data_IF_077050093512
#
_entry.id   IF_077050093512
#
_cell.length_a   1.000
_cell.length_b   1.000
_cell.length_c   1.000
_cell.angle_alpha   90.00
_cell.angle_beta   90.00
_cell.angle_gamma   90.00
#
_symmetry.space_group_name_H-M   'P 1'
#
loop_
_entity.id
_entity.type
_entity.pdbx_description
1 polymer ?
#
# COMPACT_ATOMS: atom_id res chain seq x y z
N UNK A 1 6.98 -21.71 -43.53
CA UNK A 1 7.94 -21.09 -42.88
C UNK A 1 7.27 -20.04 -42.54
N UNK A 2 6.18 -19.79 -41.12
CA UNK A 2 5.14 -18.89 -40.98
C UNK A 2 6.19 -17.78 -39.70
N UNK A 3 6.19 -16.82 -40.53
CA UNK A 3 7.28 -15.08 -39.78
C UNK A 3 6.74 -15.51 -38.36
N UNK A 4 7.74 -14.34 -37.76
CA UNK A 4 8.03 -14.47 -36.11
C UNK A 4 6.46 -13.62 -35.86
N UNK A 5 5.97 -14.18 -34.69
CA UNK A 5 4.80 -13.76 -33.91
C UNK A 5 5.33 -12.22 -33.28
N UNK A 6 5.02 -11.52 -33.51
CA UNK A 6 5.26 -10.22 -32.90
C UNK A 6 4.36 -10.13 -31.62
N UNK A 7 4.29 -10.27 -30.53
CA UNK A 7 3.98 -10.28 -29.48
C UNK A 7 4.14 -9.04 -29.07
N UNK A 8 3.95 -7.55 -29.08
CA UNK A 8 4.37 -6.11 -29.05
C UNK A 8 3.47 -5.90 -27.94
N UNK A 9 3.07 -7.01 -26.84
CA UNK A 9 2.64 -6.37 -25.91
C UNK A 9 3.63 -5.76 -24.19
N UNK A 10 3.40 -4.65 -24.35
CA UNK A 10 4.01 -4.16 -22.94
C UNK A 10 4.00 -4.69 -21.51
N UNK A 11 4.62 -5.90 -20.90
CA UNK A 11 4.57 -6.50 -19.71
C UNK A 11 3.75 -5.34 -18.82
N UNK A 12 2.33 -5.39 -18.02
CA UNK A 12 1.79 -4.67 -17.34
C UNK A 12 2.87 -4.08 -16.10
N UNK A 13 2.23 -2.71 -15.71
CA UNK A 13 3.31 -2.67 -14.84
C UNK A 13 2.91 -3.18 -13.37
N UNK A 14 3.96 -3.39 -12.29
CA UNK A 14 3.49 -4.28 -11.28
C UNK A 14 4.18 -3.11 -10.35
N UNK A 15 3.55 -2.81 -9.10
CA UNK A 15 3.47 -2.36 -8.30
C UNK A 15 3.57 -3.18 -7.18
N UNK A 16 3.72 -2.47 -5.77
CA UNK A 16 3.67 -3.29 -4.33
C UNK A 16 3.02 -2.33 -3.41
N UNK A 17 1.82 -2.77 -3.09
CA UNK A 17 1.07 -1.47 -2.00
C UNK A 17 2.19 -2.01 -0.79
N UNK A 18 2.96 -1.78 -0.13
CA UNK A 18 3.80 -1.67 1.30
C UNK A 18 3.62 -1.08 2.02
N UNK A 19 2.95 -0.92 3.16
CA UNK A 19 2.83 -0.92 4.83
C UNK A 19 4.53 -0.49 5.44
N UNK A 20 5.69 -1.24 4.86
CA UNK A 20 6.68 -1.28 5.45
C UNK A 20 6.55 -2.03 6.73
N UNK A 21 5.80 -3.18 6.66
CA UNK A 21 5.68 -4.37 8.09
C UNK A 21 5.82 -5.35 6.95
N UNK A 22 6.14 -6.75 8.00
CA UNK A 22 6.75 -8.05 7.68
C UNK A 22 6.07 -8.33 6.33
N UNK A 23 4.68 -8.54 6.12
CA UNK A 23 4.29 -9.33 5.48
C UNK A 23 4.47 -8.30 3.81
N UNK A 24 4.32 -7.35 3.96
CA UNK A 24 4.54 -6.13 2.99
C UNK A 24 5.50 -6.25 2.32
N UNK A 25 7.01 -6.38 3.61
CA UNK A 25 8.50 -6.56 2.96
C UNK A 25 8.97 -7.71 2.50
N UNK A 26 8.45 -8.86 3.03
CA UNK A 26 8.34 -10.14 2.85
C UNK A 26 7.55 -10.65 1.31
N UNK A 27 7.06 -9.66 1.09
CA UNK A 27 6.66 -9.76 -0.36
C UNK A 27 7.37 -8.56 -1.86
N UNK A 28 8.20 -7.86 -0.99
CA UNK A 28 9.25 -7.30 -2.29
C UNK A 28 10.21 -8.35 -1.64
N UNK A 29 10.74 -8.89 -0.76
CA UNK A 29 11.72 -10.01 -0.75
C UNK A 29 11.33 -11.04 -1.80
N UNK A 30 10.35 -11.54 -1.65
CA UNK A 30 9.89 -12.84 -2.63
C UNK A 30 10.32 -12.43 -3.84
N UNK A 31 9.51 -11.09 -4.44
CA UNK A 31 9.89 -10.31 -5.88
C UNK A 31 11.07 -10.88 -6.11
N UNK A 32 11.94 -10.27 -5.60
CA UNK A 32 13.14 -10.07 -5.71
C UNK A 32 13.73 -11.72 -5.82
N UNK A 33 13.83 -12.54 -4.67
CA UNK A 33 14.28 -13.60 -4.82
C UNK A 33 13.35 -14.66 -6.06
N UNK A 34 12.55 -14.24 -6.42
CA UNK A 34 12.07 -15.38 -7.59
C UNK A 34 11.76 -14.06 -8.91
N UNK A 35 13.37 -12.99 -8.93
CA UNK A 35 12.92 -12.14 -10.04
C UNK A 35 11.47 -11.84 -10.62
N UNK A 36 10.00 -11.80 -10.21
CA UNK A 36 9.24 -11.14 -10.01
C UNK A 36 9.26 -9.95 -10.63
N UNK A 37 8.40 -9.53 -11.33
CA UNK A 37 7.92 -7.86 -12.12
C UNK A 37 7.85 -6.87 -11.28
N UNK A 38 8.67 -6.27 -10.47
CA UNK A 38 8.46 -5.37 -9.61
C UNK A 38 8.96 -4.05 -10.01
N UNK A 39 8.00 -2.64 -10.84
CA UNK A 39 8.49 -1.92 -11.12
C UNK A 39 8.43 -0.18 -10.13
N UNK A 40 7.90 -1.12 -8.87
CA UNK A 40 7.41 0.17 -7.96
C UNK A 40 6.83 -0.43 -6.28
N UNK A 41 7.34 0.03 -5.59
CA UNK A 41 6.81 0.27 -4.29
C UNK A 41 5.86 1.46 -4.35
N UNK A 42 4.61 1.56 -3.40
CA UNK A 42 3.64 2.47 -3.14
C UNK A 42 3.56 2.32 -1.95
N UNK A 43 4.20 3.47 -1.10
CA UNK A 43 3.75 3.92 0.41
C UNK A 43 3.25 4.60 0.75
N UNK A 44 1.97 4.21 1.78
CA UNK A 44 0.90 5.73 2.12
C UNK A 44 1.15 5.74 3.50
N UNK A 45 1.71 6.95 3.62
CA UNK A 45 2.20 7.87 4.79
C UNK A 45 0.84 8.51 5.38
N UNK A 46 0.20 8.32 6.36
CA UNK A 46 -0.71 8.92 6.80
C UNK A 46 -0.47 9.62 7.79
N UNK A 47 -0.56 10.93 7.57
CA UNK A 47 0.08 12.29 8.40
C UNK A 47 -0.76 12.73 9.83
N UNK A 48 -0.30 12.49 10.92
CA UNK A 48 -1.06 13.21 12.23
C UNK A 48 -1.27 14.40 12.09
N UNK A 49 -0.98 15.21 11.69
CA UNK A 49 -0.65 16.68 11.49
C UNK A 49 0.35 17.13 10.10
N UNK A 50 0.72 18.57 9.74
CA UNK A 50 1.81 18.85 9.09
C UNK A 50 2.52 18.28 9.08
N UNK A 51 3.22 18.31 9.93
CA UNK A 51 4.84 18.10 10.31
C UNK A 51 4.64 16.62 10.79
N UNK A 52 3.55 15.98 11.51
CA UNK A 52 3.70 15.09 12.36
C UNK A 52 3.56 13.80 11.96
N UNK A 53 4.03 12.80 11.46
CA UNK A 53 3.63 11.53 10.72
C UNK A 53 2.98 10.61 11.73
N UNK A 54 2.13 10.09 11.07
CA UNK A 54 0.84 9.06 12.04
C UNK A 54 1.62 7.41 12.30
N UNK A 55 2.35 7.27 11.58
CA UNK A 55 3.34 6.55 12.10
C UNK A 55 3.95 6.23 13.66
N UNK A 56 4.39 5.53 14.34
CA UNK A 56 4.86 5.54 15.59
C UNK A 56 6.38 5.84 15.52
N UNK A 57 6.99 6.80 16.17
CA UNK A 57 8.27 6.59 16.05
C UNK A 57 9.15 5.97 15.32
N UNK A 58 9.30 5.01 16.04
CA UNK A 58 9.80 3.94 15.93
C UNK A 58 10.10 3.13 14.29
N UNK A 59 8.92 2.82 14.30
CA UNK A 59 8.19 2.24 12.68
C UNK A 59 8.60 3.29 11.60
N UNK A 60 8.24 4.92 11.83
CA UNK A 60 9.00 5.75 10.96
C UNK A 60 10.37 5.83 10.93
N UNK A 61 10.88 6.09 11.78
CA UNK A 61 12.90 5.92 11.67
C UNK A 61 12.97 4.55 10.90
N UNK A 62 12.86 3.52 10.98
CA UNK A 62 12.76 2.54 10.29
C UNK A 62 12.46 2.63 8.69
N UNK A 63 11.31 2.97 8.33
CA UNK A 63 11.15 3.27 7.07
C UNK A 63 11.95 4.34 6.72
N UNK A 64 12.02 5.54 7.14
CA UNK A 64 12.74 6.33 6.11
C UNK A 64 14.80 6.07 6.40
N UNK A 65 14.71 5.91 7.29
CA UNK A 65 16.54 5.40 7.59
C UNK A 65 16.79 3.84 7.17
N UNK A 66 16.13 2.78 7.09
CA UNK A 66 16.59 1.75 7.06
C UNK A 66 15.59 1.18 5.18
N UNK A 67 13.90 0.89 5.84
CA UNK A 67 13.25 0.15 4.58
C UNK A 67 13.62 0.83 3.25
N UNK A 68 13.36 2.49 3.22
CA UNK A 68 13.31 2.94 2.20
C UNK A 68 14.70 3.23 1.30
N UNK A 69 16.21 3.23 2.16
CA UNK A 69 17.26 3.31 1.49
C UNK A 69 17.68 1.85 1.40
N UNK A 70 17.34 1.02 1.95
CA UNK A 70 17.46 -0.43 1.27
C UNK A 70 16.79 -0.76 0.24
N UNK A 71 15.59 -0.66 -0.41
CA UNK A 71 15.10 -0.71 -1.35
C UNK A 71 15.61 0.08 -2.11
N UNK A 72 16.07 0.88 -2.30
CA UNK A 72 16.63 1.83 -3.02
C UNK A 72 17.91 1.20 -3.61
N UNK A 73 18.58 0.64 -2.84
CA UNK A 73 19.74 -0.36 -3.40
C UNK A 73 19.46 -1.34 -3.74
N UNK A 74 18.75 -2.20 -3.61
CA UNK A 74 17.95 -2.80 -4.41
C UNK A 74 17.61 -2.41 -5.90
N UNK A 75 17.32 -1.53 -5.83
CA UNK A 75 17.09 -1.24 -7.10
C UNK A 75 15.64 -0.51 -7.43
N UNK A 76 14.91 -0.30 -6.54
CA UNK A 76 13.65 -0.24 -6.72
C UNK A 76 13.22 1.41 -6.25
N UNK A 77 12.59 1.96 -7.05
CA UNK A 77 11.68 3.16 -6.46
C UNK A 77 10.56 3.23 -5.37
N UNK A 78 10.69 4.20 -4.59
CA UNK A 78 9.59 4.23 -3.55
C UNK A 78 8.86 5.37 -3.82
N UNK A 79 7.62 5.45 -4.02
CA UNK A 79 6.44 6.20 -4.13
C UNK A 79 5.51 6.62 -2.98
N UNK A 80 5.80 7.84 -2.26
CA UNK A 80 5.30 7.94 -0.97
C UNK A 80 3.98 9.07 -1.21
N UNK A 81 3.33 8.42 -0.68
CA UNK A 81 1.50 9.20 -0.87
C UNK A 81 0.94 9.90 -0.18
N UNK A 82 0.74 10.76 0.09
CA UNK A 82 0.62 11.66 1.29
C UNK A 82 -1.22 12.33 1.19
N UNK A 83 -2.35 12.01 1.98
CA UNK A 83 -3.54 12.91 1.79
C UNK A 83 -3.31 14.33 1.80
N UNK A 84 -4.31 15.27 1.44
CA UNK A 84 -4.63 16.50 1.79
C UNK A 84 -4.74 16.94 2.75
N UNK A 85 -5.45 15.76 3.49
CA UNK A 85 -6.12 15.90 5.36
C UNK A 85 -5.30 14.90 6.12
N UNK A 86 -5.37 15.75 6.83
CA UNK A 86 -4.44 15.15 8.21
C UNK A 86 -5.47 14.18 8.67
N UNK A 87 -5.04 13.74 9.56
CA UNK A 87 -5.58 13.02 11.37
C UNK A 87 -6.52 13.76 12.04
N UNK A 88 -5.85 15.09 12.82
CA UNK A 88 -6.31 16.58 13.10
C UNK A 88 -7.42 16.89 12.42
N UNK A 89 -7.14 17.37 11.32
CA UNK A 89 -8.26 17.52 10.27
C UNK A 89 -9.31 16.92 10.47
N UNK A 90 -9.24 15.29 10.32
CA UNK A 90 -10.65 14.92 10.32
C UNK A 90 -11.85 15.08 11.46
N UNK A 91 -11.00 15.51 12.33
CA UNK A 91 -11.97 15.85 14.15
C UNK A 91 -12.21 17.08 14.06
N UNK A 92 -11.12 17.87 13.46
CA UNK A 92 -11.39 19.17 13.96
C UNK A 92 -12.12 20.06 12.34
N UNK A 93 -12.53 19.46 11.38
CA UNK A 93 -12.54 20.17 10.09
C UNK A 93 -14.55 20.51 10.53
N UNK A 94 -15.00 21.47 10.18
CA UNK A 94 -16.21 22.05 9.88
C UNK A 94 -17.58 21.57 9.45
N UNK A 95 -18.28 20.62 9.62
CA UNK A 95 -19.60 20.02 8.95
C UNK A 95 -20.10 21.02 8.22
N UNK A 96 -19.91 20.79 7.02
CA UNK A 96 -20.49 21.64 5.19
C UNK A 96 -21.79 21.37 5.05
N UNK A 97 -22.16 20.08 5.18
CA UNK A 97 -24.02 19.91 4.76
C UNK A 97 -24.60 19.20 6.43
N UNK A 98 -26.01 19.50 5.94
CA UNK A 98 -26.68 18.50 7.05
C UNK A 98 -27.07 18.90 8.27
N UNK A 99 -27.98 18.02 9.00
CA UNK A 99 -28.35 18.66 10.03
C UNK A 99 -27.23 19.23 11.26
N UNK A 100 -25.64 18.91 10.90
CA UNK A 100 -24.66 18.77 12.22
C UNK A 100 -24.09 19.98 11.23
N UNK A 101 -24.27 21.10 10.43
CA UNK A 101 -23.66 22.23 9.66
C UNK A 101 -23.45 23.33 10.86
N UNK A 102 -21.60 23.52 10.49
CA UNK A 102 -21.07 24.79 11.27
C UNK A 102 -20.65 23.89 12.74
N UNK A 103 -21.04 22.72 12.86
CA UNK A 103 -20.24 22.23 14.16
C UNK A 103 -19.22 21.24 13.79
N UNK A 104 -17.89 20.91 14.50
CA UNK A 104 -16.89 20.35 14.27
C UNK A 104 -17.08 18.43 13.95
N UNK A 105 -16.75 17.88 13.07
CA UNK A 105 -16.93 16.83 12.89
C UNK A 105 -17.01 15.78 14.21
N UNK A 106 -16.08 16.25 15.07
CA UNK A 106 -15.83 15.47 16.16
C UNK A 106 -14.95 14.33 16.01
N UNK A 107 -14.88 13.33 17.18
CA UNK A 107 -14.34 11.50 17.19
C UNK A 107 -15.01 11.44 15.73
N UNK A 108 -14.41 9.93 15.52
CA UNK A 108 -14.92 9.34 14.45
C UNK A 108 -15.79 7.84 15.11
N UNK A 109 -17.04 7.56 14.91
CA UNK A 109 -17.96 6.66 15.32
C UNK A 109 -17.26 5.39 15.27
N UNK A 110 -16.94 4.37 16.48
CA UNK A 110 -16.55 2.69 15.95
C UNK A 110 -17.19 2.14 14.98
N UNK A 111 -16.90 1.52 13.85
CA UNK A 111 -17.03 0.62 12.41
C UNK A 111 -17.24 1.70 11.60
N UNK A 112 -17.11 3.34 11.48
CA UNK A 112 -17.37 4.07 10.88
C UNK A 112 -16.14 4.96 10.51
N UNK A 113 -14.92 4.93 10.85
CA UNK A 113 -13.69 5.41 10.41
C UNK A 113 -13.21 6.17 9.44
N UNK A 114 -13.70 7.40 9.21
CA UNK A 114 -13.37 7.99 8.40
C UNK A 114 -11.52 8.52 7.95
N UNK A 115 -10.75 8.10 8.69
CA UNK A 115 -9.53 8.83 9.09
C UNK A 115 -8.89 7.12 7.95
N UNK A 116 -9.33 5.93 7.75
CA UNK A 116 -8.60 5.16 6.87
C UNK A 116 -8.81 5.61 5.32
N UNK A 117 -10.52 5.85 5.28
CA UNK A 117 -11.00 6.34 4.06
C UNK A 117 -10.30 7.65 3.34
N UNK A 118 -10.28 8.49 4.23
CA UNK A 118 -9.58 10.11 3.86
C UNK A 118 -7.99 10.23 4.30
N UNK A 119 -7.23 9.62 4.55
CA UNK A 119 -5.73 9.49 4.67
C UNK A 119 -5.35 8.55 3.97
N UNK A 120 -5.89 7.37 3.86
CA UNK A 120 -4.67 6.09 3.36
C UNK A 120 -5.91 5.61 2.08
N UNK A 121 -6.93 5.31 2.28
CA UNK A 121 -7.83 4.58 0.70
C UNK A 121 -7.53 5.48 0.00
N UNK A 122 -8.13 6.87 0.15
CA UNK A 122 -8.29 7.96 -1.10
C UNK A 122 -7.04 8.18 -1.79
N UNK A 123 -5.97 8.11 -1.37
CA UNK A 123 -4.75 8.53 -2.00
C UNK A 123 -3.91 7.43 -2.73
N UNK A 124 -4.29 6.63 -2.10
CA UNK A 124 -3.90 5.04 -2.87
C UNK A 124 -4.79 5.00 -4.00
N UNK A 125 -6.13 4.66 -3.86
CA UNK A 125 -7.14 4.97 -5.09
C UNK A 125 -6.87 6.40 -6.35
N UNK A 126 -6.28 7.37 -5.69
CA UNK A 126 -6.21 8.38 -6.61
C UNK A 126 -5.09 7.88 -7.34
N UNK A 127 -4.03 7.14 -6.68
CA UNK A 127 -2.49 6.73 -7.45
C UNK A 127 -2.80 5.84 -8.63
N UNK A 128 -3.71 4.96 -8.18
CA UNK A 128 -4.56 3.81 -8.80
C UNK A 128 -5.20 4.40 -10.19
N UNK A 129 -6.07 5.03 -9.76
CA UNK A 129 -6.77 5.62 -11.14
C UNK A 129 -5.77 6.46 -11.96
N UNK A 130 -4.48 6.68 -11.60
CA UNK A 130 -3.20 7.51 -12.54
C UNK A 130 -2.75 6.33 -13.43
N UNK A 131 -2.83 4.81 -13.08
CA UNK A 131 -1.94 4.13 -13.94
C UNK A 131 -2.78 3.25 -14.76
N UNK A 132 -2.02 2.47 -15.71
CA UNK A 132 -2.78 1.74 -16.48
C UNK A 132 -4.13 1.09 -15.97
N UNK A 133 -4.78 0.61 -16.42
CA UNK A 133 -6.06 -0.31 -16.36
C UNK A 133 -5.33 -1.76 -15.93
N UNK A 134 -4.41 -2.24 -16.82
CA UNK A 134 -3.97 -3.14 -16.80
C UNK A 134 -2.98 -3.72 -15.67
N UNK A 135 -2.49 -2.60 -14.62
CA UNK A 135 -1.53 -2.34 -13.02
C UNK A 135 -1.66 -3.65 -12.42
N UNK A 136 -1.00 -4.24 -12.70
CA UNK A 136 -0.99 -5.80 -11.37
C UNK A 136 -0.56 -5.09 -10.32
N UNK A 137 -1.18 -5.39 -8.95
CA UNK A 137 -0.63 -4.79 -7.36
C UNK A 137 -0.67 -5.75 -6.89
N UNK A 138 0.77 -5.92 -6.28
CA UNK A 138 1.23 -6.85 -4.76
C UNK A 138 0.41 -6.13 -3.92
N UNK A 139 0.08 -7.67 -2.71
CA UNK A 139 -0.45 -7.14 -1.36
C UNK A 139 0.22 -8.22 -0.48
N UNK A 140 0.69 -7.92 0.87
CA UNK A 140 0.89 -8.76 1.47
C UNK A 140 0.05 -9.55 2.60
N UNK A 141 -0.51 -10.52 1.94
CA UNK A 141 -1.23 -11.21 2.39
C UNK A 141 -0.70 -13.08 2.61
N UNK A 142 -0.36 -13.00 3.82
CA UNK A 142 -0.17 -14.77 4.08
C UNK A 142 -1.09 -15.58 3.35
N UNK A 143 -0.39 -17.36 3.15
CA UNK A 143 -0.90 -18.03 2.74
C UNK A 143 -1.87 -18.96 3.67
N UNK A 144 -1.67 -18.62 5.11
CA UNK A 144 -2.84 -18.74 6.39
C UNK A 144 -4.22 -17.67 6.68
N UNK A 145 -3.95 -16.75 5.59
CA UNK A 145 -4.62 -15.40 5.98
C UNK A 145 -6.03 -15.86 5.02
N UNK A 146 -6.77 -16.92 4.90
CA UNK A 146 -7.50 -17.87 3.75
C UNK A 146 -8.76 -16.68 3.62
N UNK A 147 -8.97 -15.84 4.88
CA UNK A 147 -10.49 -15.11 4.75
C UNK A 147 -10.32 -13.71 3.81
N UNK A 148 -9.09 -13.26 4.08
CA UNK A 148 -8.70 -12.41 3.22
C UNK A 148 -8.36 -12.50 1.94
N UNK A 149 -7.67 -13.60 1.68
CA UNK A 149 -6.81 -14.36 0.30
C UNK A 149 -8.29 -14.14 -0.65
N UNK A 150 -9.81 -15.01 -0.09
CA UNK A 150 -11.15 -14.67 -0.48
C UNK A 150 -11.52 -13.25 -1.30
N UNK A 151 -10.98 -12.28 -0.69
CA UNK A 151 -11.73 -10.90 -0.76
C UNK A 151 -10.72 -10.14 -1.62
N UNK A 152 -9.46 -11.03 -2.38
CA UNK A 152 -8.86 -10.48 -3.29
C UNK A 152 -9.62 -10.01 -4.28
N UNK A 153 -8.86 -8.83 -5.44
CA UNK A 153 -9.77 -8.34 -5.94
C UNK A 153 -8.86 -9.00 -7.59
N UNK A 154 -9.46 -8.78 -8.74
CA UNK A 154 -9.15 -9.66 -10.27
C UNK A 154 -7.54 -9.03 -10.37
N UNK A 155 -6.97 -7.54 -10.20
CA UNK A 155 -5.43 -7.53 -10.19
C UNK A 155 -4.44 -7.49 -9.40
N UNK A 156 -5.53 -7.78 -8.05
CA UNK A 156 -4.07 -7.72 -6.40
C UNK A 156 -3.69 -9.98 -6.65
N UNK A 157 -2.28 -9.62 -5.94
CA UNK A 157 -1.50 -10.73 -6.06
C UNK A 157 -1.25 -11.14 -4.68
N UNK A 158 -1.17 -11.58 -4.26
CA UNK A 158 -0.19 -12.49 -3.12
C UNK A 158 0.60 -13.08 -3.63
N UNK A 159 1.79 -12.91 -3.34
CA UNK A 159 2.93 -13.07 -3.58
C UNK A 159 3.39 -14.73 -2.91
N UNK A 160 2.89 -13.87 -1.46
CA UNK A 160 3.02 -15.12 -0.09
C UNK A 160 2.11 -16.02 -0.11
N UNK A 161 0.74 -15.93 -0.54
CA UNK A 161 0.09 -17.05 -1.25
C UNK A 161 0.63 -18.08 -2.33
N UNK A 162 1.22 -17.47 -3.53
CA UNK A 162 1.87 -17.95 -4.80
C UNK A 162 2.83 -19.01 -3.93
N UNK A 163 3.57 -18.59 -3.15
CA UNK A 163 4.87 -19.14 -2.56
C UNK A 163 4.77 -19.75 -1.36
N UNK A 164 3.08 -20.10 -1.16
CA UNK A 164 2.71 -20.72 -0.13
C UNK A 164 3.88 -20.14 1.64
N UNK A 165 3.87 -18.66 1.44
CA UNK A 165 4.62 -18.57 2.54
C UNK A 165 3.65 -18.14 3.98
N UNK A 166 3.20 -18.30 4.90
CA UNK A 166 2.96 -18.23 6.58
C UNK A 166 3.14 -16.96 6.70
N UNK A 167 2.69 -16.47 7.69
CA UNK A 167 2.52 -15.32 8.46
C UNK A 167 4.05 -15.39 9.43
N UNK A 168 4.53 -16.48 9.83
CA UNK A 168 5.68 -17.46 10.53
C UNK A 168 6.77 -16.67 9.48
N UNK A 169 6.47 -17.74 8.64
CA UNK A 169 7.85 -17.59 7.21
C UNK A 169 8.28 -16.34 6.72
N UNK A 170 7.33 -15.09 6.59
CA UNK A 170 7.28 -13.97 6.41
C UNK A 170 8.09 -13.40 7.03
N UNK A 171 7.92 -13.50 9.10
CA UNK A 171 8.78 -12.70 10.01
C UNK A 171 10.13 -13.24 9.72
N UNK A 172 10.59 -14.98 9.77
CA UNK A 172 11.88 -15.35 9.40
C UNK A 172 12.69 -14.55 8.06
N UNK A 173 11.54 -14.20 7.06
CA UNK A 173 12.29 -13.68 5.80
C UNK A 173 12.89 -11.87 6.61
N UNK A 174 12.32 -11.36 6.85
CA UNK A 174 12.37 -10.00 7.39
C UNK A 174 13.64 -9.90 8.79
#
# INVERSE_FOLDING_TARGET
MAGPHLFGGTMPKTICSCSMGKDSLATVILALMHHEPLDEIVYCEVMFDKDISGEVPEHRTFIYNTAIPWLRRAGLDVKILRANTTYKECFTKTIRRGKGKGKLKGFPLCGRCNIQRDCKVRPIQKYMKSLSQETQQYVGLATDEQDRLLRLQEKQISLLEQYACSEAEAWELC
#
